data_IF_779937019775
#
_entry.id   IF_779937019775
#
_cell.length_a   1.000
_cell.length_b   1.000
_cell.length_c   1.000
_cell.angle_alpha   90.00
_cell.angle_beta   90.00
_cell.angle_gamma   90.00
#
_symmetry.space_group_name_H-M   'P 1'
#
loop_
_entity.id
_entity.type
_entity.pdbx_description
1 polymer ?
#
# COMPACT_ATOMS: atom_id res chain seq x y z
N UNK A 1 46.78 21.94 -5.35
CA UNK A 1 46.17 22.34 -4.03
C UNK A 1 44.52 21.76 -4.80
N UNK A 2 44.24 20.29 -4.35
CA UNK A 2 43.61 19.36 -4.72
C UNK A 2 42.12 19.31 -3.64
N UNK A 3 40.85 19.23 -3.83
CA UNK A 3 39.75 19.33 -2.93
C UNK A 3 39.28 17.79 -3.30
N UNK A 4 39.18 16.83 -2.10
CA UNK A 4 37.65 16.24 -2.21
C UNK A 4 37.59 16.01 -0.60
N UNK A 5 35.95 15.86 -0.68
CA UNK A 5 35.13 16.05 0.83
C UNK A 5 33.70 15.07 0.16
N UNK A 6 34.28 13.69 0.52
CA UNK A 6 33.68 12.31 0.38
C UNK A 6 32.64 12.50 0.94
N UNK A 7 31.56 11.69 0.74
CA UNK A 7 30.21 10.74 1.05
C UNK A 7 29.89 10.50 2.48
N UNK A 8 29.29 10.64 3.06
CA UNK A 8 28.13 10.38 4.26
C UNK A 8 26.91 10.57 3.88
N UNK A 9 26.29 9.40 3.36
CA UNK A 9 24.69 8.79 3.31
C UNK A 9 24.29 8.37 4.56
N UNK A 10 23.37 9.13 5.34
CA UNK A 10 22.91 8.39 6.51
C UNK A 10 21.65 7.77 6.30
N UNK A 11 21.78 6.65 6.11
CA UNK A 11 21.01 5.59 6.60
C UNK A 11 20.29 5.41 7.74
N UNK A 12 18.90 5.67 7.52
CA UNK A 12 18.12 5.44 8.86
C UNK A 12 16.37 5.87 8.52
N UNK A 13 15.51 4.79 7.94
CA UNK A 13 14.45 5.55 7.84
C UNK A 13 12.89 4.48 8.95
N UNK A 14 13.65 3.99 9.99
CA UNK A 14 13.07 2.91 10.64
C UNK A 14 12.80 3.53 12.30
N UNK A 15 13.62 4.44 12.35
CA UNK A 15 13.04 4.51 13.94
C UNK A 15 12.09 6.50 13.82
N UNK A 16 11.07 6.30 13.04
CA UNK A 16 10.42 7.99 13.27
C UNK A 16 9.33 7.67 14.25
N UNK A 17 8.61 6.78 14.36
CA UNK A 17 7.55 6.60 15.21
C UNK A 17 7.72 5.26 16.03
N UNK A 18 8.96 4.96 16.56
CA UNK A 18 9.26 4.07 18.12
C UNK A 18 9.23 4.97 19.46
N UNK A 19 8.58 5.46 20.56
CA UNK A 19 8.56 5.81 21.31
C UNK A 19 9.88 5.02 22.12
N UNK A 20 11.22 5.16 22.74
CA UNK A 20 11.92 4.75 23.13
C UNK A 20 11.48 4.63 24.65
N UNK A 21 11.53 3.21 25.06
CA UNK A 21 10.88 3.06 26.67
C UNK A 21 12.11 3.47 27.62
N UNK A 22 12.31 4.35 28.04
CA UNK A 22 13.31 5.02 29.07
C UNK A 22 13.23 3.91 30.07
N UNK A 23 13.72 2.86 30.20
CA UNK A 23 13.17 1.60 31.40
C UNK A 23 14.08 0.75 30.88
N UNK A 24 15.07 0.28 30.21
CA UNK A 24 16.29 -0.65 30.66
C UNK A 24 17.79 -0.22 31.05
N UNK A 25 18.29 -0.64 32.46
CA UNK A 25 18.80 -0.93 32.79
C UNK A 25 20.43 -0.10 32.70
N UNK A 26 21.48 0.65 33.73
CA UNK A 26 22.09 1.66 33.73
C UNK A 26 24.37 0.87 33.66
N UNK A 27 24.45 0.42 32.37
CA UNK A 27 26.03 0.16 32.55
C UNK A 27 27.25 0.55 31.52
N UNK A 28 27.59 1.54 31.77
CA UNK A 28 28.48 2.56 30.75
C UNK A 28 28.33 4.19 31.57
N UNK A 29 28.81 4.06 32.74
CA UNK A 29 29.26 4.97 33.71
C UNK A 29 30.35 5.13 32.92
N UNK A 30 31.38 6.55 32.79
CA UNK A 30 32.53 6.51 32.77
C UNK A 30 33.45 7.11 31.40
N UNK A 31 33.45 8.29 31.16
CA UNK A 31 34.43 9.30 32.17
C UNK A 31 34.59 10.38 31.50
N UNK A 32 34.68 11.58 32.82
CA UNK A 32 35.37 12.82 32.13
C UNK A 32 34.57 14.08 31.77
N UNK A 33 34.16 14.96 32.58
CA UNK A 33 34.78 16.01 33.40
C UNK A 33 35.18 17.36 32.89
N UNK A 34 34.91 17.90 33.71
CA UNK A 34 35.08 19.52 33.16
C UNK A 34 33.67 20.69 33.08
N UNK A 35 33.44 21.04 33.77
CA UNK A 35 33.56 22.51 34.33
C UNK A 35 32.63 23.39 34.88
N UNK A 36 32.66 23.99 35.89
CA UNK A 36 31.75 24.94 36.71
C UNK A 36 31.34 26.71 35.44
N UNK A 37 30.57 27.18 35.71
CA UNK A 37 29.89 28.36 36.77
C UNK A 37 28.65 28.70 36.87
N UNK A 38 28.17 28.74 37.49
CA UNK A 38 26.97 30.03 38.07
C UNK A 38 26.16 31.02 37.11
N UNK A 39 24.86 30.83 37.58
CA UNK A 39 24.46 31.94 37.17
C UNK A 39 22.95 32.09 37.99
N UNK A 40 23.14 32.68 38.85
CA UNK A 40 21.51 32.57 39.67
C UNK A 40 20.71 34.03 39.61
N UNK A 41 19.71 34.12 39.26
CA UNK A 41 18.76 35.25 39.46
C UNK A 41 17.12 34.68 39.23
N UNK A 42 16.34 34.86 40.25
CA UNK A 42 15.03 34.30 40.54
C UNK A 42 14.45 36.04 40.57
N UNK A 43 13.35 36.36 39.95
CA UNK A 43 12.42 37.09 40.23
C UNK A 43 10.69 36.88 39.97
N UNK A 44 10.26 37.07 41.02
CA UNK A 44 8.91 37.17 41.40
C UNK A 44 7.85 37.58 40.31
N UNK A 45 6.69 36.71 40.44
CA UNK A 45 5.24 37.32 40.16
C UNK A 45 4.82 38.64 40.33
N UNK A 46 4.44 39.58 38.96
CA UNK A 46 3.35 40.68 39.37
C UNK A 46 2.30 40.41 38.12
N UNK A 47 1.31 40.24 39.04
CA UNK A 47 -0.02 40.68 38.34
C UNK A 47 -0.18 41.80 37.30
N UNK A 48 -0.78 41.59 36.55
CA UNK A 48 -1.30 43.29 36.05
C UNK A 48 -2.71 42.03 34.76
N UNK A 49 -3.79 42.33 35.96
CA UNK A 49 -5.28 42.45 35.10
C UNK A 49 -4.63 43.54 33.94
N UNK A 50 -5.65 43.60 32.76
CA UNK A 50 -5.87 44.18 31.76
C UNK A 50 -6.71 43.22 30.41
N UNK A 51 -8.17 43.99 30.44
CA UNK A 51 -8.88 43.97 29.64
C UNK A 51 -8.73 43.27 28.52
N UNK A 52 -9.64 42.06 27.85
CA UNK A 52 -9.75 41.62 27.03
C UNK A 52 -10.91 41.14 27.19
N UNK A 53 -11.90 42.27 26.56
CA UNK A 53 -13.32 41.78 26.45
C UNK A 53 -13.15 42.21 24.59
N UNK A 54 -13.92 41.21 23.49
CA UNK A 54 -14.08 40.97 22.03
C UNK A 54 -13.04 40.17 21.95
N UNK A 55 -13.11 38.87 21.81
CA UNK A 55 -12.65 37.62 20.74
C UNK A 55 -14.12 37.20 20.41
N UNK A 56 -14.24 36.78 19.07
CA UNK A 56 -15.44 36.97 18.35
C UNK A 56 -15.96 35.23 18.49
N UNK A 57 -17.02 34.86 18.55
CA UNK A 57 -17.61 33.16 18.85
C UNK A 57 -16.82 31.97 17.70
N UNK A 58 -15.83 32.30 16.62
CA UNK A 58 -15.60 31.31 15.70
C UNK A 58 -14.23 30.90 16.23
N UNK A 59 -13.44 31.56 17.25
CA UNK A 59 -12.43 30.76 18.00
C UNK A 59 -13.27 29.18 19.26
N UNK A 60 -14.53 29.61 19.95
CA UNK A 60 -14.28 28.59 20.56
C UNK A 60 -15.20 27.39 19.81
N UNK A 61 -15.54 27.22 18.19
CA UNK A 61 -15.80 26.52 17.47
C UNK A 61 -14.53 25.71 17.12
N UNK A 62 -13.38 26.44 17.05
CA UNK A 62 -11.86 25.57 16.75
C UNK A 62 -11.88 24.94 17.92
N UNK A 63 -11.48 25.39 19.14
CA UNK A 63 -10.79 24.69 20.04
C UNK A 63 -12.08 23.69 20.38
N UNK A 64 -13.52 23.42 19.78
CA UNK A 64 -14.11 22.21 20.37
C UNK A 64 -13.48 21.18 19.59
N UNK A 65 -13.21 20.82 18.10
CA UNK A 65 -12.75 20.10 17.08
C UNK A 65 -11.17 19.62 17.89
N UNK A 66 -10.29 20.40 18.60
CA UNK A 66 -9.27 20.07 18.69
C UNK A 66 -9.33 19.20 20.22
N UNK A 67 -10.19 19.43 21.34
CA UNK A 67 -10.52 18.40 22.27
C UNK A 67 -11.14 17.12 21.99
N UNK A 68 -12.26 17.05 20.87
CA UNK A 68 -12.88 15.98 20.46
C UNK A 68 -11.44 15.03 20.33
N UNK A 69 -10.54 15.29 19.25
CA UNK A 69 -9.09 14.65 18.57
C UNK A 69 -8.12 14.42 19.96
N UNK A 70 -8.13 14.82 20.91
CA UNK A 70 -7.08 14.49 21.85
C UNK A 70 -7.78 13.16 22.99
N UNK A 71 -9.20 13.76 23.03
CA UNK A 71 -9.39 12.34 24.39
C UNK A 71 -9.62 11.33 23.48
N UNK A 72 -10.14 11.40 22.27
CA UNK A 72 -10.06 9.67 21.38
C UNK A 72 -8.89 8.75 21.68
N UNK A 73 -8.01 9.21 22.31
CA UNK A 73 -6.85 8.22 21.97
C UNK A 73 -6.83 7.15 23.71
N UNK A 74 -7.76 7.89 25.33
CA UNK A 74 -7.10 7.43 26.00
C UNK A 74 -8.12 6.92 26.77
N UNK A 75 -9.72 7.35 26.63
CA UNK A 75 -10.30 6.91 27.94
C UNK A 75 -11.70 6.00 27.13
N UNK A 76 -11.81 5.42 28.15
CA UNK A 76 -13.27 4.48 28.34
C UNK A 76 -14.42 5.57 27.94
N UNK A 77 -15.08 5.39 27.05
CA UNK A 77 -16.55 5.94 26.89
C UNK A 77 -17.32 5.95 28.28
N UNK A 78 -17.58 5.42 28.47
CA UNK A 78 -18.25 5.22 30.05
C UNK A 78 -18.31 6.28 31.21
N UNK A 79 -17.39 7.37 31.03
CA UNK A 79 -16.65 8.44 31.78
C UNK A 79 -17.70 9.60 31.65
N UNK A 80 -17.81 10.23 30.24
CA UNK A 80 -17.91 11.19 29.85
C UNK A 80 -19.54 11.57 30.13
N UNK A 81 -20.57 10.75 30.35
CA UNK A 81 -21.68 10.91 30.23
C UNK A 81 -22.32 11.62 32.19
N UNK A 82 -21.47 11.69 32.99
CA UNK A 82 -21.42 12.05 34.28
C UNK A 82 -21.20 13.84 35.10
N UNK A 83 -20.45 14.31 33.42
CA UNK A 83 -20.15 15.69 34.25
C UNK A 83 -20.60 16.88 33.32
N UNK A 84 -21.95 16.93 32.79
CA UNK A 84 -23.00 17.64 32.49
C UNK A 84 -24.50 17.60 32.77
N UNK A 85 -24.95 17.71 33.82
CA UNK A 85 -25.82 18.27 34.53
C UNK A 85 -25.84 19.35 34.70
N UNK A 86 -25.91 20.30 34.48
CA UNK A 86 -25.87 21.61 34.36
C UNK A 86 -27.46 21.70 34.46
N UNK A 87 -28.04 22.49 35.77
CA UNK A 87 -29.53 22.52 35.96
C UNK A 87 -30.45 23.99 35.46
N UNK A 88 -30.72 23.89 34.19
CA UNK A 88 -31.25 25.23 33.43
C UNK A 88 -31.36 25.32 31.99
N UNK A 89 -30.56 23.89 30.76
CA UNK A 89 -30.68 24.42 29.71
C UNK A 89 -31.84 23.68 29.10
N UNK A 90 -32.67 24.91 29.16
CA UNK A 90 -34.12 25.08 28.34
C UNK A 90 -33.86 23.79 26.61
N UNK A 91 -35.05 22.87 26.92
CA UNK A 91 -36.02 22.48 25.95
C UNK A 91 -34.86 22.86 24.32
N UNK A 92 -34.13 22.25 23.77
CA UNK A 92 -33.76 21.88 22.38
C UNK A 92 -33.27 20.24 21.80
N UNK A 93 -34.04 19.38 21.91
CA UNK A 93 -33.95 18.24 21.61
C UNK A 93 -33.49 18.00 20.32
N UNK A 94 -32.95 18.97 19.69
CA UNK A 94 -32.46 18.81 18.29
C UNK A 94 -31.19 18.80 18.38
N UNK A 95 -29.93 19.30 19.25
CA UNK A 95 -28.60 19.26 19.18
C UNK A 95 -28.25 17.90 19.90
N UNK A 96 -29.33 17.08 20.66
CA UNK A 96 -28.98 15.89 20.91
C UNK A 96 -29.29 14.63 20.20
N UNK A 97 -29.89 14.80 19.27
CA UNK A 97 -30.31 14.17 17.86
C UNK A 97 -29.40 14.08 16.94
N UNK A 98 -28.83 15.29 16.62
CA UNK A 98 -27.52 15.43 15.35
C UNK A 98 -26.11 14.74 15.75
N UNK A 99 -26.01 14.12 17.35
CA UNK A 99 -24.55 14.12 17.44
C UNK A 99 -24.94 12.13 17.78
N UNK A 100 -26.02 11.89 18.50
CA UNK A 100 -26.62 10.59 17.85
C UNK A 100 -26.52 10.09 16.64
N UNK A 101 -27.17 10.55 15.58
CA UNK A 101 -26.81 9.88 13.99
C UNK A 101 -25.53 10.10 13.55
N UNK A 102 -24.68 11.16 14.23
CA UNK A 102 -23.42 10.88 12.97
C UNK A 102 -22.66 9.72 14.28
N UNK A 103 -22.73 9.59 15.37
CA UNK A 103 -22.10 8.39 16.11
C UNK A 103 -22.40 6.88 16.02
N UNK A 104 -23.92 6.82 15.18
CA UNK A 104 -24.13 5.63 14.74
C UNK A 104 -23.33 5.00 13.47
N UNK A 105 -22.33 6.28 13.04
CA UNK A 105 -21.44 5.23 11.92
C UNK A 105 -20.53 4.69 12.29
N UNK A 106 -20.23 4.71 13.31
CA UNK A 106 -19.11 3.85 13.82
C UNK A 106 -19.78 2.71 14.68
N UNK A 107 -20.06 1.65 13.75
CA UNK A 107 -20.16 0.40 14.26
C UNK A 107 -18.79 -0.24 15.05
N UNK A 108 -18.29 -0.52 16.46
CA UNK A 108 -17.29 -1.24 16.30
C UNK A 108 -16.95 -2.62 15.48
N UNK A 109 -15.98 -2.72 15.05
CA UNK A 109 -15.78 -4.08 14.48
C UNK A 109 -15.79 -5.13 15.28
N UNK A 110 -16.84 -6.57 14.98
CA UNK A 110 -16.99 -7.11 16.10
C UNK A 110 -15.60 -7.63 16.56
N UNK A 111 -15.51 -8.50 17.76
CA UNK A 111 -13.84 -8.62 17.78
C UNK A 111 -13.53 -10.33 17.03
N UNK A 112 -14.76 -10.99 16.51
CA UNK A 112 -14.83 -11.83 15.45
C UNK A 112 -14.39 -11.47 14.08
N UNK A 113 -14.33 -10.04 14.13
CA UNK A 113 -14.35 -9.92 12.37
C UNK A 113 -12.65 -9.05 12.41
N UNK A 114 -12.07 -8.45 13.33
CA UNK A 114 -10.95 -8.20 13.33
C UNK A 114 -9.75 -9.79 13.51
N UNK A 115 -9.79 -10.90 14.00
CA UNK A 115 -9.70 -12.38 13.71
C UNK A 115 -9.44 -12.25 12.06
N UNK A 116 -10.43 -12.09 11.59
CA UNK A 116 -10.56 -12.77 10.02
C UNK A 116 -9.90 -11.45 9.34
N UNK A 117 -10.06 -10.51 9.57
CA UNK A 117 -8.91 -9.60 9.16
C UNK A 117 -7.43 -10.25 9.13
N UNK A 118 -6.94 -10.50 10.47
CA UNK A 118 -5.80 -10.78 10.53
C UNK A 118 -5.64 -11.76 9.76
N UNK A 119 -6.41 -13.10 9.39
CA UNK A 119 -6.60 -13.79 8.61
C UNK A 119 -6.17 -13.39 7.41
N UNK A 120 -6.98 -12.93 6.97
CA UNK A 120 -6.81 -11.96 5.49
C UNK A 120 -5.37 -11.35 4.98
N UNK A 121 -5.36 -10.38 6.59
CA UNK A 121 -3.85 -9.88 5.98
C UNK A 121 -2.05 -10.50 6.34
N UNK A 122 -2.48 -11.51 6.63
CA UNK A 122 -1.66 -12.97 6.81
C UNK A 122 -2.04 -13.47 5.24
N UNK A 123 -2.92 -14.02 4.60
CA UNK A 123 -2.70 -14.79 3.41
C UNK A 123 -2.10 -13.52 2.21
N UNK A 124 -2.43 -12.09 2.41
CA UNK A 124 -2.15 -11.02 1.68
C UNK A 124 -0.56 -10.67 2.03
N UNK A 125 -0.20 -11.09 3.04
CA UNK A 125 1.56 -10.64 3.39
C UNK A 125 1.97 -11.89 2.62
N UNK A 126 1.64 -13.43 2.68
CA UNK A 126 2.00 -14.26 1.75
C UNK A 126 3.03 -13.79 0.38
N UNK A 127 2.25 -12.94 -0.77
CA UNK A 127 2.18 -12.65 -1.80
C UNK A 127 3.20 -11.48 -1.31
N UNK A 128 4.09 -11.35 -0.59
CA UNK A 128 5.04 -10.50 -0.67
C UNK A 128 6.54 -11.32 -0.63
N UNK A 129 6.18 -12.48 -0.60
CA UNK A 129 7.59 -13.68 0.06
C UNK A 129 7.14 -14.70 -1.34
N UNK A 130 6.46 -14.81 -2.02
CA UNK A 130 6.16 -15.35 -3.30
C UNK A 130 6.87 -15.07 -4.22
N UNK A 131 7.86 -15.70 -5.32
CA UNK A 131 8.70 -15.50 -6.45
C UNK A 131 7.89 -15.88 -7.45
N UNK A 132 7.56 -14.99 -8.54
CA UNK A 132 6.99 -15.61 -9.06
C UNK A 132 7.76 -16.78 -10.46
N UNK A 133 7.02 -17.77 -10.20
CA UNK A 133 7.76 -19.30 -11.16
C UNK A 133 7.77 -19.00 -12.28
N UNK A 134 7.76 -18.82 -13.26
CA UNK A 134 8.37 -17.69 -14.58
C UNK A 134 9.79 -17.75 -14.66
N UNK A 135 10.47 -16.83 -13.28
CA UNK A 135 11.93 -16.20 -13.10
C UNK A 135 12.53 -17.44 -12.81
N UNK A 136 11.84 -18.25 -11.55
CA UNK A 136 11.94 -19.14 -10.86
C UNK A 136 12.59 -20.84 -11.65
N UNK A 137 12.13 -21.05 -12.67
CA UNK A 137 12.05 -21.76 -13.69
C UNK A 137 13.67 -21.09 -14.72
N UNK A 138 13.66 -20.50 -14.76
CA UNK A 138 14.90 -19.54 -15.65
C UNK A 138 15.51 -19.29 -14.67
N UNK A 139 16.07 -19.75 -13.03
CA UNK A 139 17.26 -19.33 -12.63
C UNK A 139 17.65 -18.22 -12.15
N UNK A 140 16.42 -16.88 -12.92
CA UNK A 140 17.09 -15.43 -12.47
C UNK A 140 17.14 -15.57 -10.95
N UNK A 141 18.52 -14.99 -10.79
CA UNK A 141 18.66 -14.39 -9.19
C UNK A 141 18.30 -13.67 -8.78
N UNK A 142 17.53 -13.62 -7.24
CA UNK A 142 16.79 -12.77 -6.67
C UNK A 142 15.51 -12.04 -7.66
N UNK A 143 14.68 -13.10 -8.01
CA UNK A 143 13.43 -12.59 -8.44
C UNK A 143 12.59 -11.72 -8.19
N UNK A 144 11.68 -11.21 -8.56
CA UNK A 144 10.33 -10.32 -7.97
C UNK A 144 9.04 -10.95 -7.69
N UNK A 145 8.83 -10.53 -6.80
CA UNK A 145 7.13 -11.44 -5.48
C UNK A 145 6.01 -11.42 -6.35
N UNK A 146 4.70 -11.65 -6.30
CA UNK A 146 3.44 -11.72 -7.12
C UNK A 146 3.11 -10.17 -6.55
N UNK A 147 3.56 -9.54 -5.55
CA UNK A 147 3.30 -8.67 -4.71
C UNK A 147 3.71 -7.34 -5.35
N UNK A 148 5.37 -7.35 -6.00
CA UNK A 148 5.98 -6.69 -6.98
C UNK A 148 5.04 -6.30 -8.19
N UNK A 149 5.04 -7.49 -8.69
CA UNK A 149 4.19 -7.70 -10.11
C UNK A 149 2.80 -6.41 -10.00
N UNK A 150 2.07 -7.22 -8.90
CA UNK A 150 0.62 -6.37 -8.52
C UNK A 150 1.01 -5.27 -8.64
N UNK A 151 2.25 -4.47 -7.68
CA UNK A 151 2.43 -3.14 -7.29
C UNK A 151 2.65 -2.05 -9.04
N UNK A 152 3.65 -2.67 -9.39
CA UNK A 152 3.84 -1.94 -10.82
C UNK A 152 3.01 -2.08 -11.68
N UNK A 153 2.39 -3.36 -11.34
CA UNK A 153 0.88 -3.20 -12.42
C UNK A 153 -0.08 -1.91 -11.74
N UNK A 154 -0.47 -1.83 -10.65
CA UNK A 154 -0.89 -0.88 -10.27
C UNK A 154 -0.54 0.62 -10.30
N UNK A 155 0.18 0.72 -10.81
CA UNK A 155 1.25 1.88 -10.72
C UNK A 155 1.34 2.37 -12.60
N UNK A 156 1.21 0.94 -13.36
CA UNK A 156 0.49 1.29 -14.93
C UNK A 156 -0.42 1.81 -15.32
N UNK A 157 -1.63 1.81 -14.55
CA UNK A 157 -3.05 2.16 -14.19
C UNK A 157 -3.42 3.03 -14.55
N UNK A 158 -2.32 4.63 -13.71
CA UNK A 158 -2.22 5.73 -14.01
C UNK A 158 -2.30 6.50 -15.53
N UNK A 159 -1.48 5.29 -16.33
CA UNK A 159 -1.44 5.24 -17.82
C UNK A 159 -3.23 5.77 -18.39
N UNK A 160 -3.49 5.42 -17.88
CA UNK A 160 -5.02 5.91 -18.58
C UNK A 160 -5.59 6.82 -18.88
N UNK A 161 -5.95 7.30 -20.23
CA UNK A 161 -6.10 8.62 -20.33
C UNK A 161 -7.80 8.93 -20.24
N UNK A 162 -7.78 10.01 -19.43
CA UNK A 162 -9.00 10.36 -19.10
C UNK A 162 -9.96 10.59 -20.36
N UNK A 163 -9.63 10.67 -21.53
CA UNK A 163 -10.65 10.62 -22.82
C UNK A 163 -11.14 9.01 -22.97
N UNK A 164 -10.08 7.83 -22.36
CA UNK A 164 -10.83 7.16 -22.64
C UNK A 164 -11.97 6.56 -21.90
N UNK A 165 -12.87 5.90 -22.10
CA UNK A 165 -14.34 5.43 -21.49
C UNK A 165 -13.68 4.40 -20.54
N UNK A 166 -12.94 4.39 -19.73
CA UNK A 166 -12.13 3.37 -18.77
C UNK A 166 -12.15 3.74 -17.63
N UNK A 167 -13.07 2.91 -16.55
CA UNK A 167 -12.93 3.66 -15.22
C UNK A 167 -11.18 3.36 -14.79
N UNK A 168 -10.53 3.95 -14.33
CA UNK A 168 -9.57 4.29 -13.34
C UNK A 168 -9.14 3.61 -11.93
N UNK A 169 -9.94 3.36 -11.75
CA UNK A 169 -10.03 3.24 -10.11
C UNK A 169 -10.14 1.69 -9.60
N UNK A 170 -11.43 0.92 -11.19
CA UNK A 170 -11.62 -0.48 -11.62
C UNK A 170 -10.66 -1.06 -11.90
N UNK A 171 -10.24 -0.76 -12.84
CA UNK A 171 -8.76 -1.07 -13.03
C UNK A 171 -7.12 -0.74 -11.96
N UNK A 172 -7.57 -0.15 -11.65
CA UNK A 172 -6.81 -0.20 -10.35
C UNK A 172 -6.78 -1.31 -8.98
N UNK A 173 -8.21 -1.89 -8.96
CA UNK A 173 -8.72 -2.40 -7.81
C UNK A 173 -8.11 -3.62 -8.43
N UNK A 174 -8.83 -4.13 -9.44
CA UNK A 174 -8.43 -5.08 -10.60
C UNK A 174 -6.80 -5.77 -10.66
N UNK A 175 -5.83 -4.94 -10.94
CA UNK A 175 -4.48 -4.95 -10.84
C UNK A 175 -3.93 -5.40 -9.27
N UNK A 176 -4.88 -5.34 -8.05
CA UNK A 176 -3.87 -5.31 -6.89
C UNK A 176 -5.01 -6.96 -6.41
N UNK A 177 -6.44 -6.78 -7.06
CA UNK A 177 -7.08 -8.46 -6.88
C UNK A 177 -6.33 -9.77 -8.04
N UNK A 178 -6.02 -9.48 -9.28
CA UNK A 178 -6.06 -10.57 -9.95
C UNK A 178 -5.22 -11.91 -9.93
N UNK A 179 -4.11 -11.49 -9.09
CA UNK A 179 -3.03 -12.52 -8.37
C UNK A 179 -3.17 -13.01 -7.23
N UNK A 180 -4.18 -12.55 -6.74
CA UNK A 180 -4.98 -12.40 -5.06
C UNK A 180 -5.23 -14.14 -4.26
N UNK A 181 -5.58 -15.32 -5.59
CA UNK A 181 -5.81 -16.55 -4.79
C UNK A 181 -4.32 -17.26 -5.06
N UNK A 182 -3.28 -16.72 -5.50
CA UNK A 182 -2.48 -17.31 -5.86
C UNK A 182 -1.54 -17.12 -4.13
N UNK A 183 -1.66 -16.35 -3.11
CA UNK A 183 -1.56 -16.55 -2.01
C UNK A 183 -2.02 -18.49 -1.22
N UNK A 184 -2.76 -18.94 -1.86
CA UNK A 184 -3.30 -19.94 -1.48
C UNK A 184 -2.77 -21.04 -2.70
N UNK A 185 -3.11 -21.09 -3.85
CA UNK A 185 -2.87 -21.75 -4.97
C UNK A 185 -1.25 -21.71 -5.12
N UNK A 186 -0.73 -20.99 -4.93
CA UNK A 186 1.04 -20.70 -5.66
C UNK A 186 1.09 -19.72 -7.32
N UNK A 187 1.61 -19.63 -8.27
CA UNK A 187 1.53 -19.03 -8.93
C UNK A 187 2.19 -20.25 -9.74
N UNK A 188 0.35 -20.54 -10.84
CA UNK A 188 0.56 -21.80 -11.71
C UNK A 188 1.10 -21.47 -13.05
N UNK A 189 2.00 -21.79 -13.45
CA UNK A 189 2.68 -21.57 -14.71
C UNK A 189 1.74 -22.59 -15.53
N UNK A 190 2.11 -22.47 -16.95
CA UNK A 190 1.96 -23.55 -17.91
C UNK A 190 2.69 -24.75 -18.19
N UNK A 191 3.48 -24.50 -17.23
CA UNK A 191 5.17 -25.28 -17.02
C UNK A 191 4.33 -26.28 -15.87
N UNK A 192 3.67 -25.78 -15.23
CA UNK A 192 2.94 -26.77 -14.15
C UNK A 192 2.62 -28.56 -14.84
N UNK A 193 1.73 -28.23 -15.59
CA UNK A 193 1.24 -29.12 -15.97
C UNK A 193 -0.38 -29.21 -15.40
N UNK A 194 -0.90 -28.13 -14.95
CA UNK A 194 -2.03 -28.09 -14.22
C UNK A 194 -2.70 -27.61 -16.34
N UNK A 195 -4.18 -28.71 -16.48
CA UNK A 195 -5.08 -27.93 -16.92
C UNK A 195 -5.43 -26.29 -16.78
N UNK A 196 -5.48 -25.67 -17.80
CA UNK A 196 -6.53 -24.53 -17.22
C UNK A 196 -8.01 -24.27 -16.81
N UNK A 197 -8.63 -25.51 -17.20
CA UNK A 197 -9.59 -25.32 -16.42
C UNK A 197 -9.72 -25.86 -14.77
N UNK A 198 -8.80 -26.55 -14.66
CA UNK A 198 -8.66 -26.99 -13.22
C UNK A 198 -7.55 -25.47 -12.29
N UNK A 199 -6.50 -25.00 -13.22
CA UNK A 199 -6.13 -23.55 -12.34
C UNK A 199 -7.43 -22.75 -12.25
N UNK A 200 -7.92 -22.97 -13.07
CA UNK A 200 -9.23 -21.83 -12.67
C UNK A 200 -10.16 -22.18 -11.62
N UNK A 201 -10.53 -23.39 -11.47
CA UNK A 201 -11.42 -23.78 -10.37
C UNK A 201 -10.53 -23.85 -9.14
N UNK A 202 -9.53 -24.04 -9.26
CA UNK A 202 -8.41 -24.16 -7.74
C UNK A 202 -8.34 -22.56 -7.42
N UNK A 203 -8.18 -21.44 -8.06
CA UNK A 203 -8.12 -20.07 -8.09
C UNK A 203 -9.56 -19.58 -7.61
N UNK A 204 -10.65 -20.14 -8.21
CA UNK A 204 -12.07 -19.27 -7.86
C UNK A 204 -12.16 -20.26 -6.32
N UNK A 205 -12.25 -20.93 -6.69
CA UNK A 205 -12.16 -21.95 -4.68
C UNK A 205 -11.15 -20.86 -3.61
N UNK A 206 -10.40 -20.61 -4.37
CA UNK A 206 -9.47 -20.07 -3.11
C UNK A 206 -10.10 -18.32 -2.56
N UNK A 207 -10.44 -17.66 -4.11
CA UNK A 207 -10.87 -16.33 -3.85
C UNK A 207 -12.11 -16.73 -3.30
N UNK A 208 -12.60 -17.76 -3.35
CA UNK A 208 -14.32 -17.32 -2.46
C UNK A 208 -13.53 -17.46 -0.83
N UNK A 209 -13.05 -18.20 -0.22
CA UNK A 209 -12.52 -18.27 0.61
C UNK A 209 -11.62 -17.66 1.54
N UNK A 210 -11.06 -16.45 0.23
CA UNK A 210 -10.29 -15.35 1.01
C UNK A 210 -11.53 -13.91 0.95
N UNK A 211 -12.67 -14.30 -0.21
CA UNK A 211 -13.50 -13.28 0.18
C UNK A 211 -14.47 -13.41 1.54
N UNK A 212 -14.70 -14.47 2.02
CA UNK A 212 -15.62 -15.11 3.21
C UNK A 212 -14.98 -14.56 4.58
N UNK A 213 -13.25 -14.16 4.27
CA UNK A 213 -12.86 -13.43 5.77
C UNK A 213 -13.23 -11.86 5.48
N UNK A 214 -13.62 -11.24 4.73
CA UNK A 214 -14.10 -10.03 4.04
C UNK A 214 -15.54 -9.63 4.16
N UNK A 215 -16.01 -10.67 4.72
CA UNK A 215 -17.69 -10.29 4.76
C UNK A 215 -18.51 -9.71 3.86
N UNK A 216 -18.77 -8.62 4.15
CA UNK A 216 -19.56 -7.52 3.27
C UNK A 216 -19.13 -7.10 1.84
N UNK A 217 -17.98 -6.99 1.99
CA UNK A 217 -16.65 -6.28 0.67
C UNK A 217 -16.19 -7.66 0.02
N UNK A 218 -16.43 -9.07 0.58
CA UNK A 218 -16.32 -10.42 -0.46
C UNK A 218 -16.86 -10.22 -1.53
N UNK A 219 -17.84 -9.81 -1.77
CA UNK A 219 -18.93 -10.19 -2.92
C UNK A 219 -18.24 -9.29 -4.01
N UNK A 220 -18.05 -7.78 -3.81
CA UNK A 220 -17.45 -6.85 -4.86
C UNK A 220 -16.36 -7.38 -5.22
N UNK A 221 -15.04 -8.12 -4.19
CA UNK A 221 -13.81 -8.63 -4.57
C UNK A 221 -13.98 -9.53 -5.59
N UNK A 222 -15.06 -10.67 -5.25
CA UNK A 222 -15.05 -11.85 -6.26
C UNK A 222 -15.27 -11.02 -7.40
N UNK A 223 -16.38 -10.80 -7.55
CA UNK A 223 -16.98 -10.37 -8.80
C UNK A 223 -15.73 -9.36 -9.49
N UNK A 224 -15.10 -8.47 -9.31
CA UNK A 224 -13.71 -7.90 -9.73
C UNK A 224 -12.68 -9.19 -10.44
N UNK A 225 -12.34 -10.25 -9.48
CA UNK A 225 -11.63 -11.09 -9.49
C UNK A 225 -12.40 -12.22 -10.91
N UNK A 226 -13.48 -12.82 -11.04
CA UNK A 226 -14.32 -13.41 -11.81
C UNK A 226 -14.76 -12.50 -13.14
N UNK A 227 -14.47 -11.21 -13.18
CA UNK A 227 -14.47 -10.09 -14.38
C UNK A 227 -12.79 -10.38 -15.06
N UNK A 228 -12.06 -10.19 -13.92
CA UNK A 228 -10.86 -9.89 -14.65
C UNK A 228 -10.37 -11.48 -15.49
N UNK A 229 -10.69 -12.84 -14.66
CA UNK A 229 -10.82 -14.31 -15.18
C UNK A 229 -11.06 -14.17 -16.52
N UNK A 230 -12.62 -13.60 -17.08
CA UNK A 230 -13.32 -14.38 -17.91
C UNK A 230 -12.82 -12.90 -19.30
N UNK A 231 -12.50 -12.02 -18.91
CA UNK A 231 -12.07 -10.95 -20.10
C UNK A 231 -12.94 -10.43 -20.89
N UNK A 232 -14.36 -10.14 -20.06
CA UNK A 232 -15.50 -9.34 -20.65
C UNK A 232 -15.62 -8.47 -20.70
N UNK A 233 -14.83 -7.59 -19.94
CA UNK A 233 -15.02 -6.36 -19.99
C UNK A 233 -13.27 -5.39 -20.69
N UNK A 234 -14.12 -4.42 -21.12
CA UNK A 234 -12.42 -3.50 -21.20
C UNK A 234 -11.86 -3.24 -20.35
N UNK A 235 -12.05 -3.16 -19.22
CA UNK A 235 -10.91 -2.69 -17.92
C UNK A 235 -10.35 -4.07 -18.06
N UNK A 236 -10.68 -5.02 -17.79
CA UNK A 236 -10.57 -6.58 -17.99
C UNK A 236 -9.17 -6.84 -18.76
N UNK A 237 -9.49 -6.44 -20.06
CA UNK A 237 -8.73 -6.32 -21.19
C UNK A 237 -7.63 -5.70 -21.10
N UNK A 238 -7.61 -4.34 -20.73
CA UNK A 238 -6.49 -3.46 -20.51
C UNK A 238 -5.69 -3.90 -19.05
N UNK A 239 -6.21 -4.50 -18.16
CA UNK A 239 -5.69 -4.72 -16.81
C UNK A 239 -4.64 -6.46 -17.64
N UNK A 240 -5.31 -6.84 -18.43
CA UNK A 240 -4.17 -8.15 -19.19
C UNK A 240 -3.17 -7.34 -20.17
N UNK A 241 -3.86 -6.53 -20.70
CA UNK A 241 -2.66 -5.67 -21.70
C UNK A 241 -1.38 -5.26 -20.68
N UNK A 242 -1.91 -4.63 -19.35
CA UNK A 242 -0.85 -4.26 -18.19
C UNK A 242 0.26 -5.53 -17.82
N UNK A 243 -0.85 -6.60 -17.69
CA UNK A 243 0.14 -7.89 -17.29
C UNK A 243 1.04 -8.50 -18.19
N UNK A 244 0.91 -8.48 -19.30
CA UNK A 244 1.68 -8.25 -20.62
C UNK A 244 2.83 -7.69 -20.62
N UNK A 245 2.44 -6.09 -20.74
CA UNK A 245 3.78 -5.42 -20.23
C UNK A 245 4.87 -5.12 -19.42
N UNK A 246 4.40 -5.79 -18.48
CA UNK A 246 4.66 -5.46 -17.07
C UNK A 246 5.68 -7.16 -17.29
N UNK A 247 5.37 -7.80 -17.72
CA UNK A 247 6.03 -9.08 -17.93
C UNK A 247 7.53 -8.89 -19.41
N UNK A 248 6.83 -8.43 -19.87
CA UNK A 248 8.07 -7.59 -21.07
C UNK A 248 9.23 -6.87 -20.52
N UNK A 249 8.51 -6.15 -19.34
CA UNK A 249 9.92 -5.01 -18.90
C UNK A 249 10.54 -5.35 -18.05
N UNK A 250 9.59 -6.47 -17.11
CA UNK A 250 10.85 -7.38 -16.46
C UNK A 250 11.60 -8.29 -17.19
N UNK A 251 11.40 -9.22 -18.08
CA UNK A 251 12.26 -10.07 -18.83
C UNK A 251 13.38 -8.93 -19.34
N UNK A 252 13.08 -7.73 -20.19
CA UNK A 252 14.19 -6.97 -20.34
C UNK A 252 15.32 -6.58 -19.01
N UNK A 253 14.78 -6.07 -18.20
CA UNK A 253 15.69 -6.06 -16.91
C UNK A 253 16.28 -6.24 -16.22
N UNK A 254 15.94 -7.79 -16.62
CA UNK A 254 16.58 -9.27 -16.03
C UNK A 254 17.47 -9.38 -16.80
N UNK A 255 17.28 -9.43 -18.31
CA UNK A 255 18.44 -9.77 -19.51
C UNK A 255 19.61 -9.12 -19.19
N UNK A 256 19.07 -7.56 -19.06
CA UNK A 256 20.01 -6.42 -18.80
C UNK A 256 21.28 -6.57 -17.34
N UNK A 257 20.35 -6.44 -16.50
CA UNK A 257 20.68 -6.76 -15.14
C UNK A 257 22.17 -7.45 -14.88
N UNK A 258 21.36 -9.03 -15.52
CA UNK A 258 22.45 -10.13 -15.22
C UNK A 258 23.23 -10.45 -16.32
N UNK A 259 23.19 -9.42 -16.98
CA UNK A 259 24.08 -9.72 -18.95
C UNK A 259 23.77 -10.83 -19.54
N UNK A 260 22.29 -11.50 -19.44
CA UNK A 260 22.22 -12.28 -20.09
C UNK A 260 21.35 -11.98 -21.77
N UNK A 261 21.89 -11.58 -22.78
CA UNK A 261 21.21 -10.83 -23.61
C UNK A 261 20.46 -11.98 -24.40
N UNK A 262 19.29 -12.23 -24.56
CA UNK A 262 18.48 -12.99 -25.37
C UNK A 262 17.97 -14.23 -24.80
N UNK A 263 18.62 -14.47 -23.54
CA UNK A 263 17.99 -15.72 -22.88
C UNK A 263 16.30 -15.71 -22.50
N UNK A 264 15.84 -14.82 -22.47
CA UNK A 264 14.40 -14.67 -21.60
C UNK A 264 13.44 -14.07 -23.51
N UNK A 265 14.05 -14.38 -24.68
CA UNK A 265 13.47 -14.47 -25.29
C UNK A 265 12.01 -15.50 -25.76
N UNK A 266 11.52 -15.93 -25.23
CA UNK A 266 10.18 -16.89 -24.84
C UNK A 266 9.50 -16.21 -24.18
N UNK A 267 9.69 -15.20 -23.79
CA UNK A 267 8.04 -13.83 -22.77
C UNK A 267 8.18 -13.38 -24.14
N UNK A 268 8.98 -13.07 -25.18
CA UNK A 268 8.76 -12.05 -25.98
C UNK A 268 7.65 -12.50 -26.89
N UNK A 269 8.23 -13.83 -27.19
CA UNK A 269 7.12 -14.37 -28.46
C UNK A 269 6.34 -15.21 -28.05
N UNK A 270 5.96 -15.37 -26.56
CA UNK A 270 4.56 -15.63 -26.04
C UNK A 270 3.79 -14.51 -26.20
N UNK A 271 4.10 -13.00 -26.11
CA UNK A 271 3.25 -11.88 -25.82
C UNK A 271 3.45 -11.05 -27.26
N UNK A 272 4.08 -11.65 -28.11
CA UNK A 272 4.04 -10.94 -29.53
C UNK A 272 2.49 -11.36 -30.59
N UNK A 273 2.19 -9.98 -30.43
CA UNK A 273 0.54 -9.50 -31.11
C UNK A 273 -0.08 -9.38 -30.25
N UNK A 274 -0.33 -10.51 -28.82
CA UNK A 274 -1.64 -10.66 -27.74
C UNK A 274 -1.67 -9.20 -27.10
N UNK A 275 -1.00 -7.86 -26.91
CA UNK A 275 -1.53 -7.02 -26.85
C UNK A 275 -2.61 -5.53 -27.51
N UNK A 276 -3.89 -5.61 -27.42
CA UNK A 276 -4.69 -4.83 -27.84
C UNK A 276 -4.27 -2.95 -27.56
N UNK A 277 -4.42 -2.91 -26.54
CA UNK A 277 -4.43 -1.31 -26.44
C UNK A 277 -3.12 -0.50 -27.01
N UNK A 278 -3.88 0.55 -27.86
CA UNK A 278 -2.93 0.71 -28.94
C UNK A 278 -1.64 1.61 -27.86
N UNK A 279 -1.57 2.41 -27.15
CA UNK A 279 -0.69 2.84 -26.06
C UNK A 279 0.07 1.94 -25.56
N UNK A 280 -0.88 1.07 -24.94
CA UNK A 280 0.63 -0.40 -24.52
C UNK A 280 1.25 -0.93 -25.30
N UNK A 281 0.67 -1.37 -26.27
CA UNK A 281 1.24 -2.01 -27.16
C UNK A 281 2.55 -1.42 -28.11
N UNK A 282 2.58 0.26 -28.07
CA UNK A 282 3.16 1.00 -28.69
C UNK A 282 4.65 0.84 -27.76
N UNK A 283 4.58 0.93 -26.43
CA UNK A 283 5.15 0.85 -25.38
C UNK A 283 6.29 -0.16 -25.49
N UNK A 284 5.05 -1.19 -25.28
CA UNK A 284 5.56 -2.89 -25.92
C UNK A 284 7.06 -2.52 -27.18
N UNK A 285 6.39 -2.56 -28.02
CA UNK A 285 7.38 -2.31 -29.08
C UNK A 285 8.68 -1.05 -28.77
N UNK A 286 8.57 -0.88 -28.10
CA UNK A 286 9.80 0.15 -28.09
C UNK A 286 10.53 -0.37 -27.10
N UNK A 287 9.93 -0.67 -26.12
CA UNK A 287 10.93 -2.47 -25.28
C UNK A 287 11.61 -3.15 -26.03
N UNK A 288 11.19 -3.52 -26.71
CA UNK A 288 11.52 -4.57 -27.67
C UNK A 288 12.61 -4.06 -28.35
N UNK A 289 12.25 -3.45 -29.11
CA UNK A 289 13.27 -2.69 -30.09
C UNK A 289 14.74 -2.01 -29.23
N UNK A 290 14.54 -1.73 -27.84
CA UNK A 290 15.34 -1.28 -26.84
C UNK A 290 16.40 -2.92 -26.47
N UNK A 291 15.34 -3.71 -26.27
CA UNK A 291 16.21 -5.31 -26.11
C UNK A 291 16.88 -5.66 -27.05
N UNK A 292 16.09 -5.15 -28.65
CA UNK A 292 17.12 -6.32 -29.80
C UNK A 292 18.44 -5.17 -30.28
N UNK A 293 18.41 -3.61 -29.43
CA UNK A 293 19.49 -2.77 -29.81
C UNK A 293 20.81 -3.75 -28.73
N UNK A 294 20.11 -3.99 -27.52
CA UNK A 294 21.35 -4.08 -26.53
C UNK A 294 21.73 -5.87 -26.95
N UNK A 295 20.91 -6.34 -27.21
CA UNK A 295 21.37 -8.10 -27.40
C UNK A 295 22.36 -7.55 -29.13
N UNK A 296 21.94 -7.07 -29.77
CA UNK A 296 23.10 -6.63 -31.04
C UNK A 296 23.98 -5.88 -30.37
N UNK A 297 24.64 -5.06 -29.59
CA UNK A 297 25.49 -4.41 -29.15
C UNK A 297 26.81 -5.27 -28.16
N UNK A 298 26.51 -6.58 -27.58
CA UNK A 298 27.18 -7.30 -26.90
C UNK A 298 27.56 -8.17 -27.88
N UNK A 299 26.63 -9.13 -28.90
CA UNK A 299 26.89 -9.56 -30.08
C UNK A 299 28.24 -8.75 -30.78
N UNK A 300 28.29 -7.76 -31.07
CA UNK A 300 29.49 -6.63 -32.10
C UNK A 300 30.97 -6.52 -30.97
N UNK A 301 30.48 -6.96 -29.57
CA UNK A 301 31.92 -6.92 -28.35
C UNK A 301 32.25 -7.82 -28.11
N UNK A 302 32.23 -9.29 -28.63
CA UNK A 302 32.82 -10.11 -28.65
C UNK A 302 33.41 -10.99 -29.85
#
# INVERSE_FOLDING_TARGET
MNSPRIYSVLFASVLRECPVREDVNPILRGGGGLGETSGISGATFANHRSDVADLTPLLRVGLLKFCVLIVNSYVNVNALLLMWWQPGATKNNSILFTVSEQLREFQPIAMQDTKRLQEFMELVGRLKHMKRTGWVKRNISDPETIAGHMYRMAMLSFLVDGKEKLDKIKIMQMTLIHDLAECIVGDITPYCGIPPDEKHRMEDEAMEDICKLLGDKGPEILQIFREYEKQESPEAQYVKDLDRLDLLMQAYEYEKRDNIPGELNEFFVAINGKIRHPVINKIAIDITEERDKFCRNINVSK
#
